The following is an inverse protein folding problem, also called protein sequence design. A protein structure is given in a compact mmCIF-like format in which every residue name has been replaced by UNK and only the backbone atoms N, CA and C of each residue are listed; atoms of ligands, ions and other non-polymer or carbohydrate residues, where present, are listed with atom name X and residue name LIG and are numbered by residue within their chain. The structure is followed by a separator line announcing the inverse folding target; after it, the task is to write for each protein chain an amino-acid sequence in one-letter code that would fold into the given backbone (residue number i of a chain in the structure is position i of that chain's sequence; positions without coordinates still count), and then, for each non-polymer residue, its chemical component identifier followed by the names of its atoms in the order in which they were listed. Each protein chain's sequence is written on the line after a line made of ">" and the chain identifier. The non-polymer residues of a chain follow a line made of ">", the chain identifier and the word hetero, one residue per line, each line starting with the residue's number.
data_IF_464783126126
#
_entry.id   IF_464783126126
#
_cell.length_a   1.000
_cell.length_b   1.000
_cell.length_c   1.000
_cell.angle_alpha   90.00
_cell.angle_beta   90.00
_cell.angle_gamma   90.00
#
_symmetry.space_group_name_H-M   'P 1'
#
loop_
_entity.id
_entity.type
_entity.pdbx_description
1 polymer ?
#
# COMPACT_ATOMS: atom_id res chain seq x y z
N UNK A 1 10.18 8.64 -20.37
CA UNK A 1 11.56 8.91 -21.38
C UNK A 1 11.57 9.57 -22.51
N UNK A 2 12.37 10.36 -22.50
CA UNK A 2 12.74 11.25 -23.47
C UNK A 2 13.71 10.76 -24.53
N UNK A 3 12.86 11.43 -26.21
CA UNK A 3 14.49 11.35 -27.34
C UNK A 3 15.61 12.62 -27.24
N UNK A 4 16.46 12.45 -28.18
CA UNK A 4 16.99 13.43 -28.36
C UNK A 4 16.52 14.98 -28.56
N UNK A 5 15.02 14.43 -29.35
CA UNK A 5 14.07 16.24 -29.80
C UNK A 5 12.98 16.42 -28.51
N UNK A 6 13.21 16.12 -27.61
CA UNK A 6 12.22 16.11 -26.19
C UNK A 6 11.17 15.58 -26.56
N UNK A 7 10.54 14.57 -26.94
CA UNK A 7 9.65 13.86 -27.36
C UNK A 7 9.66 12.65 -26.39
N UNK A 8 8.56 12.61 -26.05
CA UNK A 8 7.74 11.36 -25.07
C UNK A 8 8.27 10.04 -25.85
N UNK A 9 8.69 9.63 -25.50
CA UNK A 9 8.96 7.84 -26.01
C UNK A 9 8.30 6.82 -25.17
N UNK A 10 8.11 7.14 -23.97
CA UNK A 10 7.27 5.75 -23.51
C UNK A 10 7.35 6.27 -21.80
N UNK A 11 5.80 6.63 -21.26
CA UNK A 11 6.04 6.64 -19.39
C UNK A 11 5.86 5.46 -18.77
N UNK A 12 6.16 5.36 -17.58
CA UNK A 12 5.60 4.07 -16.74
C UNK A 12 5.23 4.62 -15.49
N UNK A 13 4.56 4.17 -14.88
CA UNK A 13 4.20 4.20 -13.71
C UNK A 13 4.96 3.45 -12.72
N UNK A 14 5.34 4.09 -11.62
CA UNK A 14 6.81 3.57 -11.31
C UNK A 14 6.58 2.98 -9.97
N UNK A 15 5.76 1.71 -9.96
CA UNK A 15 5.87 1.05 -8.29
C UNK A 15 6.27 1.73 -6.81
N UNK A 16 5.22 2.12 -5.81
CA UNK A 16 6.03 2.09 -4.83
C UNK A 16 6.94 1.21 -3.91
N UNK A 17 8.20 1.80 -3.40
CA UNK A 17 9.43 0.90 -3.00
C UNK A 17 10.28 0.75 -4.25
N UNK A 18 10.22 0.80 -5.45
CA UNK A 18 10.80 1.06 -6.45
C UNK A 18 12.56 1.33 -5.83
N UNK A 19 13.55 0.62 -6.43
CA UNK A 19 14.90 1.34 -6.60
C UNK A 19 15.12 1.90 -7.92
N UNK A 20 15.08 3.31 -8.31
CA UNK A 20 15.71 4.04 -9.25
C UNK A 20 17.05 4.16 -9.29
N UNK A 21 17.49 3.21 -10.24
CA UNK A 21 19.02 3.72 -10.88
C UNK A 21 19.70 4.84 -11.74
N UNK A 22 18.43 5.76 -12.05
CA UNK A 22 18.82 6.88 -12.98
C UNK A 22 18.60 7.83 -12.18
N UNK A 23 19.08 9.23 -12.65
CA UNK A 23 18.72 10.24 -12.37
C UNK A 23 17.79 11.25 -12.89
N UNK A 24 17.35 12.24 -12.58
CA UNK A 24 16.12 13.11 -13.48
C UNK A 24 17.55 13.40 -14.65
N UNK A 25 17.11 13.76 -16.05
CA UNK A 25 17.84 14.08 -17.29
C UNK A 25 18.74 13.29 -17.27
N UNK A 26 19.16 12.05 -16.97
CA UNK A 26 20.43 11.42 -17.06
C UNK A 26 19.87 10.62 -18.43
N UNK A 27 21.21 10.53 -19.45
CA UNK A 27 21.17 9.70 -20.81
C UNK A 27 21.80 8.36 -20.70
N UNK A 28 20.53 7.94 -21.37
CA UNK A 28 21.07 6.27 -20.81
C UNK A 28 20.92 5.72 -22.71
N UNK A 29 21.58 4.62 -22.30
CA UNK A 29 21.29 3.49 -23.74
C UNK A 29 19.88 2.52 -23.61
N UNK A 30 19.98 2.36 -24.64
CA UNK A 30 19.11 0.77 -24.62
C UNK A 30 19.18 -0.39 -24.08
N UNK A 31 18.30 -0.97 -23.17
CA UNK A 31 19.08 -1.72 -22.10
C UNK A 31 19.42 -1.52 -21.06
N UNK A 32 19.24 0.05 -21.13
CA UNK A 32 19.86 0.74 -19.11
C UNK A 32 18.68 -0.43 -17.77
N UNK A 33 19.03 -0.28 -17.29
CA UNK A 33 18.38 -0.76 -16.17
C UNK A 33 17.90 0.36 -15.49
N UNK A 34 16.43 0.83 -15.68
CA UNK A 34 16.37 2.44 -14.99
C UNK A 34 15.60 2.46 -13.42
N UNK A 35 14.35 1.22 -13.60
CA UNK A 35 14.41 0.89 -11.65
C UNK A 35 13.61 -0.87 -11.65
N UNK A 36 14.09 -1.30 -10.25
CA UNK A 36 13.92 -2.57 -10.27
C UNK A 36 12.70 -2.54 -8.89
N UNK A 37 11.37 -3.72 -8.74
CA UNK A 37 11.05 -3.16 -8.16
C UNK A 37 10.52 -5.14 -7.69
N UNK A 38 10.35 -5.62 -6.22
CA UNK A 38 9.94 -6.82 -5.51
C UNK A 38 8.64 -7.21 -6.10
N UNK A 39 8.15 -7.88 -7.38
CA UNK A 39 7.07 -8.29 -7.82
C UNK A 39 5.98 -8.80 -7.01
N UNK A 40 6.72 -9.60 -5.63
CA UNK A 40 5.65 -10.46 -4.65
C UNK A 40 5.69 -9.72 -3.53
N UNK A 41 6.34 -8.71 -3.00
CA UNK A 41 6.14 -7.84 -1.60
C UNK A 41 6.19 -6.22 -2.00
N UNK A 42 4.85 -6.16 -1.21
CA UNK A 42 5.24 -4.49 -0.75
C UNK A 42 6.01 -4.09 0.28
N UNK A 43 6.54 -2.91 0.39
CA UNK A 43 7.50 -2.53 1.36
C UNK A 43 6.40 -1.34 1.88
N UNK A 44 7.60 -0.95 2.67
CA UNK A 44 6.63 0.18 4.00
C UNK A 44 8.03 1.08 4.09
N UNK A 45 8.35 2.15 3.40
CA UNK A 45 9.45 2.65 3.59
C UNK A 45 9.76 3.99 4.71
N UNK A 46 10.99 4.23 5.18
CA UNK A 46 10.97 5.29 6.08
C UNK A 46 10.91 6.57 5.37
N UNK A 47 10.43 7.60 5.66
CA UNK A 47 10.15 9.04 4.70
C UNK A 47 10.76 10.03 5.29
N UNK A 48 11.30 10.39 6.32
CA UNK A 48 12.38 10.83 7.00
C UNK A 48 14.06 10.14 7.42
N UNK A 49 14.36 10.76 7.78
CA UNK A 49 15.88 10.58 8.80
C UNK A 49 15.14 10.39 10.01
N UNK A 50 15.67 9.30 11.14
CA UNK A 50 15.36 9.19 12.60
C UNK A 50 15.28 8.75 13.55
N UNK A 51 15.06 8.30 14.40
CA UNK A 51 14.76 6.81 14.74
C UNK A 51 13.06 6.18 15.12
N UNK A 52 13.22 5.04 15.13
CA UNK A 52 11.96 4.08 14.71
C UNK A 52 11.27 4.40 16.57
N UNK A 53 10.73 4.21 16.76
CA UNK A 53 9.04 3.85 17.88
C UNK A 53 8.22 3.48 17.19
N UNK A 54 7.82 2.18 17.73
CA UNK A 54 7.04 1.20 17.95
C UNK A 54 6.05 1.75 18.63
N UNK A 55 4.54 1.86 18.28
CA UNK A 55 3.33 2.25 18.81
C UNK A 55 2.35 0.98 18.70
N UNK A 56 1.52 0.81 19.62
CA UNK A 56 0.46 -0.73 20.14
C UNK A 56 1.06 -1.96 19.47
N UNK A 57 2.37 -2.05 19.78
CA UNK A 57 2.92 -3.08 19.39
C UNK A 57 3.11 -4.18 21.09
N UNK A 58 2.14 -4.86 20.91
CA UNK A 58 1.91 -5.99 21.82
C UNK A 58 1.73 -7.16 21.29
N UNK A 59 2.73 -8.31 21.60
CA UNK A 59 2.94 -9.65 21.26
C UNK A 59 1.36 -10.37 21.93
N UNK A 60 1.41 -11.35 21.05
CA UNK A 60 0.31 -11.76 21.33
C UNK A 60 -0.96 -11.47 20.74
N UNK A 61 -0.93 -10.06 20.74
CA UNK A 61 -2.62 -9.20 20.29
C UNK A 61 -2.34 -8.37 19.40
N UNK A 62 -1.20 -7.75 18.70
CA UNK A 62 -1.13 -7.46 17.56
C UNK A 62 0.43 -7.09 17.18
N UNK A 63 0.88 -8.35 17.27
CA UNK A 63 2.40 -9.20 16.58
C UNK A 63 2.48 -10.50 17.03
N UNK A 64 2.96 -11.03 16.23
CA UNK A 64 3.43 -12.39 16.82
C UNK A 64 5.38 -12.32 16.43
N UNK A 65 5.79 -13.25 17.42
CA UNK A 65 6.92 -13.34 16.42
C UNK A 65 7.15 -14.60 16.28
N UNK A 66 7.44 -14.72 14.33
CA UNK A 66 7.89 -15.91 13.69
C UNK A 66 8.95 -16.34 14.04
N UNK A 67 9.79 -18.14 13.67
CA UNK A 67 11.02 -18.27 13.59
C UNK A 67 11.08 -18.35 11.50
N UNK A 68 12.13 -17.58 11.40
CA UNK A 68 12.55 -18.19 9.90
C UNK A 68 13.05 -19.24 9.73
N UNK A 69 13.39 -20.08 8.99
CA UNK A 69 14.43 -20.83 9.13
C UNK A 69 16.02 -21.00 9.00
N UNK A 70 16.36 -19.60 8.76
CA UNK A 70 17.66 -18.78 9.24
C UNK A 70 17.42 -18.73 10.92
N UNK A 71 16.86 -19.37 11.31
CA UNK A 71 16.97 -19.18 13.09
C UNK A 71 16.70 -17.66 13.51
N UNK A 72 16.60 -16.60 12.11
CA UNK A 72 16.11 -15.60 13.22
C UNK A 72 14.55 -14.94 13.64
N UNK A 73 14.32 -14.43 14.54
CA UNK A 73 12.81 -14.14 14.70
C UNK A 73 12.65 -12.98 13.79
N UNK A 74 11.29 -12.83 13.25
CA UNK A 74 10.79 -11.43 12.65
C UNK A 74 9.10 -11.60 13.46
N UNK A 75 9.25 -10.17 13.33
CA UNK A 75 7.89 -9.57 13.86
C UNK A 75 6.89 -9.74 13.55
N UNK A 76 5.69 -10.42 13.00
CA UNK A 76 4.55 -10.36 12.29
C UNK A 76 3.13 -9.78 12.81
N UNK A 77 2.64 -8.84 12.23
CA UNK A 77 1.45 -7.70 12.44
C UNK A 77 0.69 -8.77 12.19
N UNK A 78 -0.60 -9.22 13.93
CA UNK A 78 -1.53 -9.85 13.60
C UNK A 78 -3.09 -9.20 13.84
N UNK A 79 -3.84 -9.71 13.69
CA UNK A 79 -5.12 -9.23 13.48
C UNK A 79 -5.33 -9.10 15.12
N UNK A 80 -5.63 -8.03 15.94
CA UNK A 80 -5.95 -7.48 17.05
C UNK A 80 -7.58 -7.69 16.90
N UNK A 81 -8.11 -8.25 18.29
CA UNK A 81 -9.42 -8.56 18.83
C UNK A 81 -9.73 -6.75 19.37
N UNK A 82 -8.83 -6.07 19.78
CA UNK A 82 -8.86 -4.72 20.54
C UNK A 82 -8.99 -3.99 19.00
N UNK A 83 -10.01 -3.58 18.44
CA UNK A 83 -9.91 -2.44 17.32
C UNK A 83 -9.70 -1.09 17.76
N UNK A 84 -9.14 -0.59 19.04
CA UNK A 84 -8.72 0.85 19.25
C UNK A 84 -7.21 0.67 19.44
N UNK A 85 -6.13 -0.56 18.76
CA UNK A 85 -5.11 -0.94 18.63
C UNK A 85 -4.48 -0.93 17.84
N UNK A 86 -3.68 -0.36 16.64
CA UNK A 86 -3.30 -0.05 15.19
C UNK A 86 -2.30 0.10 15.54
N UNK A 87 -1.18 -1.14 15.48
CA UNK A 87 0.30 -1.21 14.96
C UNK A 87 0.81 -0.62 14.29
N UNK A 88 2.13 0.40 14.24
CA UNK A 88 2.24 1.64 13.55
C UNK A 88 3.79 2.20 13.94
N UNK A 89 4.32 2.33 13.27
CA UNK A 89 6.00 2.63 13.24
C UNK A 89 5.77 4.22 13.05
N UNK A 90 6.43 5.40 14.16
CA UNK A 90 6.81 6.50 14.35
C UNK A 90 8.04 6.89 14.07
N UNK A 91 8.53 8.08 13.34
CA UNK A 91 9.47 8.29 13.20
C UNK A 91 9.89 9.53 13.77
N UNK A 92 10.86 9.51 14.86
CA UNK A 92 11.31 10.81 15.55
C UNK A 92 12.56 11.49 15.87
N UNK A 93 12.56 12.71 15.93
CA UNK A 93 13.92 12.94 15.84
C UNK A 93 14.95 13.47 16.85
N UNK A 94 16.33 13.43 16.99
CA UNK A 94 17.09 13.36 18.05
C UNK A 94 16.13 14.37 19.19
N UNK A 95 15.33 14.89 19.48
CA UNK A 95 14.50 15.45 20.64
C UNK A 95 13.70 14.85 20.86
N UNK A 96 12.95 13.63 20.40
CA UNK A 96 12.20 13.08 20.59
C UNK A 96 10.81 13.15 19.72
N UNK A 97 10.72 14.00 19.36
CA UNK A 97 9.43 14.92 18.67
C UNK A 97 8.73 13.71 17.04
N UNK A 98 7.94 13.64 17.14
CA UNK A 98 7.26 12.84 16.19
C UNK A 98 7.75 14.08 14.62
N UNK A 99 8.07 13.53 13.71
CA UNK A 99 8.48 13.87 12.64
C UNK A 99 6.93 13.99 12.06
N UNK A 100 6.87 15.28 10.88
CA UNK A 100 5.81 15.07 10.00
C UNK A 100 5.99 13.84 9.15
N UNK A 101 5.06 13.26 8.94
CA UNK A 101 5.16 11.87 7.81
C UNK A 101 5.75 11.11 8.16
N UNK A 102 6.36 10.97 9.64
CA UNK A 102 7.17 10.14 10.21
C UNK A 102 6.47 9.06 10.93
N UNK A 103 4.98 8.74 10.73
CA UNK A 103 3.67 7.50 11.11
C UNK A 103 3.51 6.76 10.09
N UNK A 104 2.95 5.58 10.09
CA UNK A 104 2.76 4.86 9.15
C UNK A 104 2.41 3.49 9.99
N UNK A 105 1.16 3.37 9.63
CA UNK A 105 0.23 2.19 10.17
C UNK A 105 0.48 1.20 9.42
N UNK A 106 0.73 -0.63 9.83
CA UNK A 106 1.41 -1.00 9.77
C UNK A 106 -0.39 -2.60 9.28
N UNK A 107 -0.29 -2.93 8.26
CA UNK A 107 -1.53 -3.92 8.14
C UNK A 107 -0.84 -5.21 8.49
N UNK A 108 -2.16 -6.06 8.87
CA UNK A 108 -1.92 -7.52 9.09
C UNK A 108 -1.43 -8.50 8.32
N UNK A 109 -0.31 -9.43 8.56
CA UNK A 109 0.71 -10.05 7.85
C UNK A 109 1.95 -9.63 7.26
N UNK A 110 2.05 -7.76 7.57
CA UNK A 110 3.32 -7.29 7.67
C UNK A 110 4.34 -7.85 8.59
N UNK A 111 5.43 -7.60 7.84
CA UNK A 111 6.56 -8.25 8.54
C UNK A 111 7.86 -7.21 8.61
N UNK A 112 7.85 -6.59 10.23
CA UNK A 112 8.78 -5.59 10.74
C UNK A 112 10.42 -6.27 10.43
N UNK A 113 11.16 -5.34 9.55
CA UNK A 113 12.53 -6.00 9.42
C UNK A 113 13.54 -5.00 10.30
N UNK A 114 12.66 -3.97 11.38
CA UNK A 114 13.83 -3.63 11.80
C UNK A 114 13.59 -3.47 13.01
N UNK A 115 14.37 -2.88 14.33
CA UNK A 115 14.22 -2.89 15.92
C UNK A 115 13.85 -1.67 16.57
N UNK A 116 12.67 -1.51 17.70
CA UNK A 116 12.67 -0.37 17.88
C UNK A 116 13.71 -0.03 18.77
N UNK A 117 13.75 1.39 18.30
CA UNK A 117 14.82 2.29 18.97
C UNK A 117 15.76 2.54 17.03
N UNK A 118 15.52 1.92 16.74
CA UNK A 118 16.81 2.00 15.37
C UNK A 118 17.02 3.05 14.72
N UNK A 119 18.20 3.55 14.43
CA UNK A 119 18.36 4.89 13.51
C UNK A 119 18.24 4.41 12.33
N UNK A 120 17.45 4.98 11.02
CA UNK A 120 16.45 4.99 9.70
C UNK A 120 17.17 6.14 9.28
N UNK A 121 17.25 5.89 7.53
CA UNK A 121 17.53 6.96 6.37
C UNK A 121 16.45 6.86 6.31
N UNK A 122 15.92 7.74 4.96
CA UNK A 122 15.12 8.09 4.24
C UNK A 122 15.13 7.32 2.83
N UNK A 123 13.73 6.42 2.71
CA UNK A 123 14.11 5.41 1.61
C UNK A 123 14.50 4.17 2.09
N UNK A 124 14.53 4.04 3.05
CA UNK A 124 15.11 2.41 3.98
C UNK A 124 14.11 1.93 3.91
N UNK A 125 13.97 0.87 3.53
CA UNK A 125 12.91 -0.48 3.95
C UNK A 125 12.78 -0.62 5.57
N UNK A 126 11.50 -0.46 6.13
CA UNK A 126 11.36 -0.97 7.40
C UNK A 126 10.38 -2.50 7.72
N UNK A 127 9.29 -2.10 6.48
CA UNK A 127 8.50 -3.38 6.54
C UNK A 127 8.14 -4.48 4.93
N UNK A 128 7.80 -5.08 5.09
CA UNK A 128 7.57 -6.48 4.23
C UNK A 128 6.14 -6.44 4.01
N UNK A 129 5.63 -6.48 3.40
CA UNK A 129 3.83 -6.89 2.89
C UNK A 129 3.68 -8.19 1.83
N UNK A 130 3.35 -9.39 2.35
CA UNK A 130 3.71 -10.06 0.95
C UNK A 130 2.65 -9.86 -0.17
N UNK A 131 2.56 -10.22 -1.11
CA UNK A 131 1.73 -9.78 -2.07
C UNK A 131 0.83 -11.36 -2.12
N UNK A 132 -0.49 -11.33 -2.23
CA UNK A 132 -1.41 -12.70 -1.99
C UNK A 132 -1.72 -12.79 -3.96
N UNK A 133 -1.29 -11.92 -4.92
CA UNK A 133 -1.11 -12.22 -6.25
C UNK A 133 0.01 -13.32 -6.58
N UNK A 134 0.93 -13.79 -5.86
CA UNK A 134 1.47 -14.45 -5.97
C UNK A 134 1.63 -15.98 -5.72
N UNK A 135 1.04 -16.19 -4.96
CA UNK A 135 0.60 -17.75 -4.52
C UNK A 135 0.06 -18.33 -5.77
N UNK A 136 0.80 -18.88 -6.15
CA UNK A 136 0.41 -20.18 -7.26
C UNK A 136 -1.10 -20.24 -7.59
N UNK A 137 -2.10 -19.53 -9.01
CA UNK A 137 -3.55 -19.89 -9.07
C UNK A 137 -3.63 -21.20 -9.35
N UNK A 138 -4.13 -21.84 -8.44
CA UNK A 138 -4.38 -23.37 -8.27
C UNK A 138 -5.46 -23.27 -9.20
N UNK A 139 -5.13 -24.20 -10.10
CA UNK A 139 -6.29 -24.22 -11.65
C UNK A 139 -7.77 -24.70 -11.05
N UNK A 140 -7.35 -25.34 -10.04
CA UNK A 140 -8.30 -25.93 -9.15
C UNK A 140 -9.14 -25.03 -8.73
N UNK A 141 -8.97 -23.90 -7.81
CA UNK A 141 -9.35 -23.48 -7.08
C UNK A 141 -10.14 -21.80 -8.19
N UNK A 142 -10.20 -22.19 -9.79
CA UNK A 142 -10.59 -20.90 -10.26
C UNK A 142 -12.01 -20.59 -10.59
N UNK A 143 -12.97 -21.48 -10.29
CA UNK A 143 -14.40 -21.89 -10.04
C UNK A 143 -15.10 -20.83 -9.09
N UNK A 144 -15.00 -20.25 -7.97
CA UNK A 144 -14.94 -19.42 -7.17
C UNK A 144 -14.86 -17.42 -7.96
N UNK A 145 -13.53 -18.03 -8.49
CA UNK A 145 -13.42 -16.42 -9.06
C UNK A 145 -14.30 -16.21 -10.32
N UNK A 146 -14.59 -17.10 -11.38
CA UNK A 146 -15.54 -17.38 -12.13
C UNK A 146 -17.02 -16.65 -11.68
N UNK A 147 -17.36 -17.55 -10.61
CA UNK A 147 -18.78 -17.16 -10.05
C UNK A 147 -18.93 -15.64 -9.61
N UNK A 148 -17.59 -15.26 -8.64
CA UNK A 148 -17.57 -13.67 -8.35
C UNK A 148 -18.04 -13.42 -9.99
N UNK A 149 -17.43 -12.94 -10.86
CA UNK A 149 -17.10 -12.58 -11.84
C UNK A 149 -18.57 -11.94 -12.97
N UNK A 150 -19.15 -13.57 -12.97
CA UNK A 150 -20.72 -13.78 -13.81
C UNK A 150 -21.73 -12.95 -12.47
N UNK A 151 -21.46 -13.77 -11.10
CA UNK A 151 -22.72 -13.14 -10.15
C UNK A 151 -22.60 -11.53 -9.32
N UNK A 152 -21.59 -11.16 -9.97
CA UNK A 152 -21.21 -9.76 -9.47
C UNK A 152 -21.13 -10.07 -7.95
N UNK A 153 -20.30 -10.85 -7.41
CA UNK A 153 -20.24 -10.93 -6.07
C UNK A 153 -18.91 -10.27 -5.80
N UNK A 154 -18.88 -9.31 -4.39
CA UNK A 154 -17.59 -8.97 -4.06
C UNK A 154 -16.19 -10.09 -4.30
N UNK A 155 -15.38 -9.90 -4.07
CA UNK A 155 -13.96 -10.34 -4.12
C UNK A 155 -14.02 -10.66 -2.83
N UNK A 156 -13.25 -11.92 -1.91
CA UNK A 156 -12.71 -12.35 -1.06
C UNK A 156 -11.77 -11.11 -0.09
N UNK A 157 -11.37 -10.70 -0.92
CA UNK A 157 -10.27 -9.53 -0.22
C UNK A 157 -10.87 -8.03 -1.04
N UNK A 158 -11.81 -7.65 -1.23
CA UNK A 158 -12.29 -6.16 -1.82
C UNK A 158 -11.32 -4.96 -1.30
N UNK A 159 -10.75 -4.72 -2.43
CA UNK A 159 -10.22 -2.82 -2.29
C UNK A 159 -11.45 -2.01 -2.42
N UNK A 160 -11.27 -0.87 -1.50
CA UNK A 160 -12.18 0.45 -1.78
C UNK A 160 -11.36 1.23 -2.76
N UNK A 161 -12.07 1.77 -3.88
CA UNK A 161 -11.74 2.80 -5.09
C UNK A 161 -12.82 3.83 -4.91
N UNK A 162 -11.72 4.85 -5.17
CA UNK A 162 -12.64 6.37 -5.19
C UNK A 162 -13.09 6.71 -6.28
N UNK A 163 -14.56 7.07 -6.28
CA UNK A 163 -15.47 7.68 -7.49
C UNK A 163 -15.39 8.44 -8.06
N UNK A 164 -14.45 9.36 -7.35
CA UNK A 164 -13.82 10.96 -7.63
C UNK A 164 -12.45 11.23 -8.00
N UNK A 165 -11.66 11.80 -9.13
CA UNK A 165 -10.59 12.57 -8.89
C UNK A 165 -10.35 13.47 -8.09
N UNK A 166 -9.35 13.48 -7.14
CA UNK A 166 -8.79 13.93 -5.84
C UNK A 166 -7.64 14.40 -5.58
N UNK A 167 -7.21 14.60 -4.45
CA UNK A 167 -6.12 14.65 -3.42
C UNK A 167 -6.51 14.13 -2.03
N UNK A 168 -5.41 13.42 -2.24
CA UNK A 168 -5.46 12.32 -0.55
C UNK A 168 -5.22 12.71 0.86
N UNK A 169 -6.05 13.14 1.37
CA UNK A 169 -6.21 13.42 2.93
C UNK A 169 -6.20 12.65 3.57
N UNK A 170 -5.85 11.71 4.84
CA UNK A 170 -6.15 10.86 5.91
C UNK A 170 -7.11 11.46 7.25
N UNK A 171 -8.19 11.07 7.28
CA UNK A 171 -9.00 11.71 8.18
C UNK A 171 -8.56 10.73 9.63
N UNK A 172 -9.62 10.67 10.39
CA UNK A 172 -9.54 9.97 12.10
C UNK A 172 -9.28 8.70 11.94
N UNK A 173 -9.13 7.98 12.69
CA UNK A 173 -9.20 6.45 13.05
C UNK A 173 -10.07 6.46 14.19
N UNK A 174 -11.40 5.65 13.80
CA UNK A 174 -12.15 5.14 14.72
C UNK A 174 -12.33 3.61 14.60
N UNK A 175 -12.12 2.69 16.01
CA UNK A 175 -12.44 1.29 16.01
C UNK A 175 -11.22 0.54 14.96
N UNK A 176 -10.15 1.22 14.41
CA UNK A 176 -9.23 0.44 13.79
C UNK A 176 -9.36 1.36 12.18
N UNK A 177 -11.18 1.70 11.94
CA UNK A 177 -11.34 1.93 10.51
C UNK A 177 -10.95 2.88 10.44
N UNK A 178 -10.08 3.13 9.45
CA UNK A 178 -9.24 4.30 8.96
C UNK A 178 -9.83 5.14 7.90
N UNK A 179 -9.98 6.32 8.34
CA UNK A 179 -10.77 7.21 7.03
C UNK A 179 -9.96 7.71 6.35
N UNK A 180 -10.10 7.58 4.62
CA UNK A 180 -9.49 8.22 3.67
C UNK A 180 -10.02 9.18 3.08
N UNK A 181 -9.83 10.45 2.76
CA UNK A 181 -11.13 11.42 2.34
C UNK A 181 -9.98 11.90 0.29
N UNK A 182 -11.43 11.69 0.10
CA UNK A 182 -10.54 12.13 -1.49
C UNK A 182 -11.33 13.65 -2.32
N UNK A 183 -10.76 14.51 -2.27
CA UNK A 183 -11.19 16.39 -2.18
C UNK A 183 -10.53 16.29 -3.62
N UNK A 184 -11.54 17.07 -4.22
CA UNK A 184 -11.02 18.29 -5.57
C UNK A 184 -12.70 19.45 -5.15
N UNK A 185 -12.04 20.39 -6.38
CA UNK A 185 -12.65 21.76 -6.00
C UNK A 185 -14.32 22.04 -5.59
N UNK A 186 -14.75 20.92 -5.86
CA UNK A 186 -16.12 20.58 -6.35
C UNK A 186 -17.01 19.72 -4.90
N UNK A 187 -16.19 18.48 -4.63
CA UNK A 187 -16.66 17.28 -4.28
C UNK A 187 -15.69 16.81 -3.01
N UNK A 188 -16.02 16.52 -1.81
CA UNK A 188 -15.27 15.76 -0.91
C UNK A 188 -16.09 14.28 -0.37
N UNK A 189 -15.18 13.42 -0.63
CA UNK A 189 -15.61 12.08 -0.31
C UNK A 189 -14.63 11.50 0.72
N UNK A 190 -15.23 10.53 1.50
CA UNK A 190 -14.63 9.86 2.45
C UNK A 190 -15.10 8.64 2.65
N UNK A 191 -13.86 7.93 2.71
CA UNK A 191 -13.93 6.39 2.15
C UNK A 191 -13.57 5.64 3.75
N UNK A 192 -14.31 4.63 3.80
CA UNK A 192 -13.98 3.83 5.03
C UNK A 192 -13.15 2.55 5.06
N UNK A 193 -11.72 2.72 5.34
CA UNK A 193 -10.54 1.56 5.24
C UNK A 193 -10.65 0.65 6.11
N UNK A 194 -11.07 -0.30 5.87
CA UNK A 194 -11.02 -1.76 7.02
C UNK A 194 -10.11 -1.60 8.04
N UNK A 195 -9.69 -1.89 9.12
CA UNK A 195 -8.73 -2.88 10.07
C UNK A 195 -7.56 -3.49 9.16
N UNK A 196 -6.71 -3.12 9.46
CA UNK A 196 -5.54 -4.20 9.10
C UNK A 196 -5.44 -4.15 7.32
N UNK A 197 -6.20 -3.34 6.63
CA UNK A 197 -5.49 -3.72 5.05
C UNK A 197 -4.12 -2.94 5.18
N UNK A 198 -3.63 -2.69 4.40
CA UNK A 198 -2.74 -2.26 3.65
C UNK A 198 -3.38 -0.82 2.66
N UNK A 199 -3.33 0.13 3.23
CA UNK A 199 -3.19 1.83 2.39
C UNK A 199 -2.47 1.73 1.47
N UNK A 200 -2.63 2.27 0.37
CA UNK A 200 -1.23 2.16 -0.85
C UNK A 200 -1.48 3.42 -1.66
N UNK A 201 -2.26 4.44 -1.00
CA UNK A 201 -1.98 5.77 -1.03
C UNK A 201 -1.73 6.75 -0.36
N UNK A 202 -0.99 8.00 -0.45
CA UNK A 202 -0.31 9.18 0.57
C UNK A 202 -1.29 10.06 0.36
N UNK A 203 -0.69 10.97 1.80
CA UNK A 203 -0.97 12.05 1.87
C UNK A 203 -0.57 13.22 0.78
N UNK A 204 -1.72 13.68 0.39
CA UNK A 204 -1.43 14.16 -1.25
C UNK A 204 -1.04 13.94 -2.28
N UNK A 205 -1.41 12.67 -2.52
CA UNK A 205 -0.86 11.76 -3.59
C UNK A 205 -2.59 12.44 -4.39
N UNK A 206 -2.68 12.84 -6.15
CA UNK A 206 -3.71 12.70 -7.15
C UNK A 206 -3.97 11.40 -7.40
N UNK A 207 -5.15 11.38 -7.32
CA UNK A 207 -6.02 9.69 -7.97
C UNK A 207 -6.78 10.08 -8.77
N UNK A 208 -7.38 9.02 -9.77
CA UNK A 208 -8.39 9.52 -10.65
C UNK A 208 -9.41 8.40 -9.82
N UNK A 209 -10.62 8.88 -10.54
CA UNK A 209 -11.75 7.83 -10.36
C UNK A 209 -11.49 6.37 -10.84
N UNK A 210 -11.91 5.50 -9.69
CA UNK A 210 -11.28 3.89 -9.88
C UNK A 210 -9.81 3.67 -9.36
N UNK A 211 -9.17 4.36 -9.33
CA UNK A 211 -8.31 4.11 -8.56
C UNK A 211 -7.87 3.69 -6.98
N UNK A 212 -7.58 2.71 -6.72
CA UNK A 212 -7.55 1.76 -5.17
C UNK A 212 -6.99 2.66 -4.22
N UNK A 213 -7.59 2.74 -3.15
CA UNK A 213 -7.46 2.87 -1.99
C UNK A 213 -6.38 2.18 -0.91
N UNK A 214 -6.63 0.39 -0.74
CA UNK A 214 -6.18 -0.34 -0.25
C UNK A 214 -6.16 -1.78 -1.23
N UNK A 215 -5.37 -2.24 -0.80
CA UNK A 215 -4.95 -3.50 -1.32
C UNK A 215 -6.62 -4.61 -1.91
N UNK A 216 -6.62 -5.11 -2.81
CA UNK A 216 -7.35 -6.25 -2.97
C UNK A 216 -8.13 -6.06 -4.40
N UNK A 217 -8.76 -6.77 -4.67
CA UNK A 217 -9.68 -6.33 -5.99
C UNK A 217 -11.10 -5.61 -6.19
N UNK A 218 -11.16 -4.42 -6.83
CA UNK A 218 -12.32 -4.37 -7.18
C UNK A 218 -13.78 -4.85 -7.43
N UNK A 219 -14.37 -4.59 -6.51
CA UNK A 219 -15.52 -5.34 -7.09
C UNK A 219 -16.37 -5.00 -8.31
N UNK A 220 -16.97 -6.21 -9.18
CA UNK A 220 -17.62 -5.81 -10.87
C UNK A 220 -18.47 -4.77 -10.26
N UNK A 221 -19.38 -4.59 -9.45
CA UNK A 221 -19.98 -3.69 -9.07
C UNK A 221 -19.84 -2.30 -8.98
N UNK A 222 -18.82 -2.22 -8.57
CA UNK A 222 -17.76 -0.84 -8.16
C UNK A 222 -17.20 -0.22 -9.53
N UNK A 223 -16.95 -1.31 -9.96
CA UNK A 223 -15.88 -0.87 -11.47
C UNK A 223 -16.70 -0.20 -12.19
N UNK A 224 -18.48 -1.00 -12.40
CA UNK A 224 -19.37 -0.35 -13.27
C UNK A 224 -20.21 0.68 -12.64
N UNK A 225 -20.10 0.83 -11.19
CA UNK A 225 -20.81 2.36 -10.95
C UNK A 225 -19.95 3.25 -11.36
N UNK A 226 -18.54 3.13 -11.40
CA UNK A 226 -17.47 4.20 -11.28
C UNK A 226 -16.91 4.38 -12.66
N UNK A 227 -16.17 2.82 -13.22
CA UNK A 227 -15.60 3.43 -14.61
C UNK A 227 -16.87 3.01 -15.86
N UNK A 228 -17.96 2.97 -15.94
CA UNK A 228 -19.06 2.67 -16.70
C UNK A 228 -18.82 0.95 -17.22
N UNK A 229 -19.65 0.79 -17.90
CA UNK A 229 -19.75 -0.78 -18.94
C UNK A 229 -19.18 -1.15 -19.31
N UNK A 230 -18.35 -0.36 -20.27
CA UNK A 230 -17.17 -0.38 -20.99
C UNK A 230 -15.87 -1.40 -20.13
N UNK A 231 -15.48 -0.51 -19.21
CA UNK A 231 -14.35 -1.36 -18.72
C UNK A 231 -14.72 -2.42 -17.30
N UNK A 232 -16.16 -2.28 -17.21
CA UNK A 232 -16.92 -3.75 -16.55
C UNK A 232 -16.75 -4.57 -17.47
N UNK A 233 -17.19 -4.69 -19.04
CA UNK A 233 -16.66 -5.82 -19.70
C UNK A 233 -15.41 -5.99 -19.87
N UNK A 234 -14.42 -5.58 -19.92
CA UNK A 234 -12.91 -5.42 -19.91
C UNK A 234 -12.61 -6.30 -19.12
N UNK A 235 -12.92 -5.53 -17.80
CA UNK A 235 -12.99 -6.89 -16.57
C UNK A 235 -13.30 -8.25 -16.30
N UNK A 236 -14.20 -8.64 -17.23
CA UNK A 236 -14.91 -9.97 -17.29
C UNK A 236 -14.41 -10.70 -18.18
#
# INVERSE_FOLDING_TARGET
>A
LLDAKNNVVTTWKIPYGSKVFVKNNQKIKIGSLLFSWDPYTDVILSRTNGYVRFKDFIEGETYSEEAVESGKKRIVITESKDRNLSPHLEIHDKKGNLIKGGSSILPVKATVIIKNGQKVKAGQIMVKIPREAGKTRDITGGLPRIAELFEARNPQNPAVATEIDGTVSFGKITRGIREVIVENKDIKKTYKIPYGKHIIVHEGDFIYAGDRLCEGSVSPKDILKISGSAKAQEYL
#
